data_IF_793610235200
#
_entry.id   IF_793610235200
#
_cell.length_a   1.000
_cell.length_b   1.000
_cell.length_c   1.000
_cell.angle_alpha   90.00
_cell.angle_beta   90.00
_cell.angle_gamma   90.00
#
_symmetry.space_group_name_H-M   'P 1'
#
loop_
_entity.id
_entity.type
_entity.pdbx_description
1 polymer ?
#
# COMPACT_ATOMS: atom_id res chain seq x y z
N UNK A 1 -3.32 -2.16 -3.81
CA UNK A 1 -2.28 -2.72 -2.63
C UNK A 1 -1.81 -1.09 -1.46
N UNK A 2 -1.99 -1.21 -0.63
CA UNK A 2 -2.05 0.17 0.44
C UNK A 2 -1.08 -0.43 1.35
N UNK A 3 -0.09 0.38 0.98
CA UNK A 3 1.21 0.78 1.78
C UNK A 3 1.98 -0.77 2.41
N UNK A 4 1.92 -1.45 1.59
CA UNK A 4 2.81 -2.66 1.84
C UNK A 4 3.83 -2.88 0.81
N UNK A 5 4.73 -3.26 0.87
CA UNK A 5 6.18 -3.47 -0.42
C UNK A 5 5.79 -4.94 -0.94
N UNK A 6 6.45 -5.19 -1.63
CA UNK A 6 6.16 -6.80 -2.62
C UNK A 6 7.61 -7.37 -2.44
N UNK A 7 8.25 -7.00 -1.41
CA UNK A 7 9.37 -7.59 -1.28
C UNK A 7 10.21 -6.78 0.25
N UNK A 8 10.72 -7.73 1.36
CA UNK A 8 11.09 -7.54 2.80
C UNK A 8 11.68 -6.34 2.82
N UNK A 9 13.05 -6.31 1.44
CA UNK A 9 13.81 -5.09 1.51
C UNK A 9 13.20 -3.61 1.16
N UNK A 10 11.68 -2.88 1.13
CA UNK A 10 11.25 -2.19 0.87
C UNK A 10 10.92 -1.59 2.22
N UNK A 11 11.19 -2.25 3.27
CA UNK A 11 11.13 -1.31 4.66
C UNK A 11 12.32 -0.82 4.74
N UNK A 12 11.65 0.57 5.44
CA UNK A 12 13.08 0.96 5.95
C UNK A 12 13.51 0.00 7.04
N UNK A 13 14.95 0.06 7.59
CA UNK A 13 15.63 -0.98 8.30
C UNK A 13 14.85 -0.45 10.09
N UNK A 14 14.47 0.61 10.40
CA UNK A 14 13.88 0.63 11.73
C UNK A 14 12.63 0.02 12.01
N UNK A 15 11.38 0.28 10.55
CA UNK A 15 10.45 -1.19 10.19
C UNK A 15 10.71 -2.59 10.33
N UNK A 16 12.03 -2.82 9.48
CA UNK A 16 12.68 -4.01 9.88
C UNK A 16 12.80 -4.61 11.20
N UNK A 17 13.40 -3.52 11.99
CA UNK A 17 13.73 -3.71 13.10
C UNK A 17 13.00 -3.80 14.19
N UNK A 18 11.35 -2.69 13.87
CA UNK A 18 10.56 -2.39 14.93
C UNK A 18 9.92 -4.05 14.63
N UNK A 19 9.48 -4.75 13.69
CA UNK A 19 9.39 -5.78 13.00
C UNK A 19 9.73 -7.26 14.27
N UNK A 20 11.29 -7.11 13.67
CA UNK A 20 11.75 -7.95 14.93
C UNK A 20 11.90 -8.10 16.16
N UNK A 21 11.09 -7.13 16.69
CA UNK A 21 11.10 -7.11 18.11
C UNK A 21 9.51 -7.28 18.31
N UNK A 22 8.68 -7.53 17.82
CA UNK A 22 7.23 -8.51 17.95
C UNK A 22 7.33 -9.92 18.30
N UNK A 23 7.09 -10.19 19.88
CA UNK A 23 6.72 -11.05 20.18
C UNK A 23 5.79 -11.22 21.86
N UNK A 24 5.55 -12.20 22.06
CA UNK A 24 4.86 -12.39 23.50
C UNK A 24 5.25 -11.45 24.55
N UNK A 25 6.91 -11.10 24.92
CA UNK A 25 7.47 -9.98 25.27
C UNK A 25 6.73 -8.36 25.60
N UNK A 26 6.47 -8.63 24.23
CA UNK A 26 5.77 -7.07 23.79
C UNK A 26 3.95 -6.68 24.60
N UNK A 27 3.36 -8.21 24.77
CA UNK A 27 2.23 -8.01 25.25
C UNK A 27 1.78 -7.31 26.62
N UNK A 28 2.64 -7.09 27.62
CA UNK A 28 2.86 -6.11 28.49
C UNK A 28 2.65 -4.38 28.08
N UNK A 29 2.98 -4.10 27.28
CA UNK A 29 3.48 -2.85 26.82
C UNK A 29 2.41 -2.37 26.06
N UNK A 30 1.39 -3.48 25.46
CA UNK A 30 0.16 -3.07 24.51
C UNK A 30 -0.85 -2.95 25.14
N UNK A 31 -0.66 -3.51 26.64
CA UNK A 31 -2.32 -3.67 27.18
C UNK A 31 -3.28 -2.90 27.46
N UNK A 32 -2.81 -1.66 27.21
CA UNK A 32 -3.78 -0.01 27.02
C UNK A 32 -3.76 0.04 25.55
N UNK A 33 -3.30 -0.48 24.07
CA UNK A 33 -3.66 -0.28 23.08
C UNK A 33 -4.94 -0.69 22.36
N UNK A 34 -5.06 -0.12 21.17
CA UNK A 34 -6.32 -0.49 20.58
C UNK A 34 -6.08 -2.07 20.21
N UNK A 35 -4.79 -2.16 19.70
CA UNK A 35 -5.04 -4.07 19.37
C UNK A 35 -4.87 -4.69 20.51
N UNK A 36 -4.90 -4.43 22.11
CA UNK A 36 -4.67 -5.44 23.14
C UNK A 36 -6.29 -5.56 23.30
N UNK A 37 -7.01 -3.99 23.03
CA UNK A 37 -8.79 -3.91 23.69
C UNK A 37 -8.94 -4.86 22.62
N UNK A 38 -8.92 -4.39 21.18
CA UNK A 38 -9.60 -5.67 20.07
C UNK A 38 -9.34 -7.46 20.58
N UNK A 39 -8.32 -7.47 21.01
CA UNK A 39 -7.67 -9.05 21.32
C UNK A 39 -8.65 -9.56 22.09
N UNK A 40 -9.44 -8.50 23.46
CA UNK A 40 -9.92 -9.38 24.55
C UNK A 40 -11.45 -9.51 24.12
N UNK A 41 -11.75 -9.19 22.90
CA UNK A 41 -12.87 -9.27 22.16
C UNK A 41 -12.67 -10.79 21.38
N UNK A 42 -12.11 -11.34 21.55
CA UNK A 42 -11.98 -12.64 20.95
C UNK A 42 -12.19 -14.06 21.66
N UNK A 43 -12.12 -14.92 21.12
CA UNK A 43 -12.98 -16.13 22.19
C UNK A 43 -12.02 -17.06 22.93
N UNK A 44 -10.96 -16.66 22.60
CA UNK A 44 -9.48 -17.28 23.82
C UNK A 44 -8.69 -15.59 24.12
N UNK A 45 -8.70 -14.75 24.70
CA UNK A 45 -8.25 -13.45 24.80
C UNK A 45 -7.14 -13.86 25.56
N UNK A 46 -6.65 -14.53 26.43
CA UNK A 46 -5.42 -15.15 26.71
C UNK A 46 -4.37 -15.74 25.94
N UNK A 47 -4.61 -16.50 24.90
CA UNK A 47 -3.77 -16.29 23.85
C UNK A 47 -3.16 -15.29 22.87
N UNK A 48 -3.11 -13.87 22.84
CA UNK A 48 -2.83 -12.73 22.57
C UNK A 48 -1.23 -12.89 22.53
N UNK A 49 -0.47 -13.39 24.15
CA UNK A 49 0.57 -13.20 23.65
C UNK A 49 1.30 -14.46 22.76
N UNK A 50 0.75 -15.56 22.02
CA UNK A 50 0.92 -16.60 21.45
C UNK A 50 0.71 -15.86 19.96
N UNK A 51 0.00 -15.26 20.08
CA UNK A 51 -0.31 -14.57 18.44
C UNK A 51 0.40 -13.52 17.95
N UNK A 52 1.26 -12.77 19.21
CA UNK A 52 2.40 -11.92 19.22
C UNK A 52 3.26 -12.79 18.66
N UNK A 53 3.83 -13.68 18.75
CA UNK A 53 4.80 -14.55 18.87
C UNK A 53 4.74 -15.05 16.94
N UNK A 54 3.54 -15.83 16.55
CA UNK A 54 3.20 -15.92 15.64
C UNK A 54 3.80 -14.77 14.17
N UNK A 55 3.14 -13.43 14.80
CA UNK A 55 2.93 -12.54 13.64
C UNK A 55 4.92 -12.19 14.00
N UNK A 56 5.51 -11.93 14.98
CA UNK A 56 6.63 -11.69 14.98
C UNK A 56 7.56 -12.66 14.03
N UNK A 57 7.40 -13.93 14.40
CA UNK A 57 8.09 -15.13 13.45
C UNK A 57 7.97 -14.76 12.04
N UNK A 58 6.52 -14.60 11.40
CA UNK A 58 5.48 -14.43 10.03
C UNK A 58 6.69 -13.24 9.40
N UNK A 59 6.80 -11.62 10.10
CA UNK A 59 7.47 -10.56 10.61
C UNK A 59 8.63 -10.77 9.97
N UNK A 60 9.54 -11.82 10.64
CA UNK A 60 10.95 -11.82 10.87
C UNK A 60 11.62 -12.55 8.99
N UNK A 61 10.22 -13.19 8.59
CA UNK A 61 10.34 -14.17 7.40
C UNK A 61 10.86 -13.00 5.94
N UNK A 62 11.82 -13.97 5.68
CA UNK A 62 12.38 -13.06 3.85
C UNK A 62 11.22 -13.53 2.83
N UNK A 63 10.97 -12.38 2.36
CA UNK A 63 9.98 -12.37 0.78
C UNK A 63 10.34 -11.86 -0.49
N UNK A 64 9.99 -12.05 -1.58
CA UNK A 64 10.17 -11.28 -2.77
C UNK A 64 9.46 -11.77 -3.55
N UNK A 65 8.32 -11.12 -4.04
CA UNK A 65 7.06 -11.49 -4.87
C UNK A 65 7.31 -10.62 -6.11
N UNK A 66 9.05 -10.09 -6.59
CA UNK A 66 9.12 -9.43 -7.70
C UNK A 66 8.58 -10.21 -9.11
N UNK A 67 8.92 -10.92 -9.10
CA UNK A 67 8.62 -12.13 -10.26
C UNK A 67 6.87 -12.36 -10.57
N UNK A 68 6.33 -12.50 -9.57
CA UNK A 68 5.11 -12.65 -9.41
C UNK A 68 4.38 -11.50 -9.75
N UNK A 69 4.67 -10.88 -9.13
CA UNK A 69 3.93 -9.09 -9.29
C UNK A 69 3.90 -8.39 -10.44
N UNK A 70 5.08 -9.06 -11.50
CA UNK A 70 4.97 -8.56 -13.10
C UNK A 70 4.47 -9.58 -13.89
N UNK A 71 3.69 -10.80 -13.05
CA UNK A 71 2.94 -11.36 -14.31
C UNK A 71 1.25 -10.80 -14.03
N UNK A 72 0.99 -10.06 -13.00
CA UNK A 72 -0.35 -9.77 -12.68
C UNK A 72 -1.22 -9.43 -13.73
N UNK A 73 -2.16 -10.22 -14.47
CA UNK A 73 -2.84 -9.86 -15.24
C UNK A 73 -3.57 -8.24 -14.99
N UNK A 74 -4.15 -8.19 -14.37
CA UNK A 74 -5.23 -7.16 -14.04
C UNK A 74 -4.16 -5.93 -13.46
N UNK A 75 -4.97 -5.02 -13.72
CA UNK A 75 -5.03 -3.71 -13.25
C UNK A 75 -4.33 -3.85 -11.99
N UNK A 76 -3.99 -2.61 -11.36
CA UNK A 76 -3.39 -2.57 -9.68
C UNK A 76 -3.35 -1.42 -9.38
N UNK A 77 -3.57 -0.55 -8.38
CA UNK A 77 -2.99 0.32 -7.83
C UNK A 77 -2.57 0.46 -6.44
N UNK A 78 -1.43 1.49 -6.08
CA UNK A 78 -0.64 1.41 -5.46
C UNK A 78 -0.49 2.55 -4.57
N UNK A 79 -0.86 2.51 -3.18
CA UNK A 79 -1.38 3.66 -2.50
C UNK A 79 -0.83 3.53 -1.21
N UNK A 80 0.15 5.32 -1.45
CA UNK A 80 1.30 5.03 0.09
C UNK A 80 0.96 6.11 0.53
N UNK A 81 1.85 6.76 1.37
CA UNK A 81 1.36 7.45 2.44
C UNK A 81 3.30 8.37 1.80
N UNK A 82 3.35 9.39 2.03
CA UNK A 82 4.92 10.26 1.38
C UNK A 82 5.89 10.17 2.49
N UNK A 83 5.35 9.97 3.75
CA UNK A 83 5.72 9.34 4.86
C UNK A 83 6.10 7.76 5.68
N UNK A 84 5.75 7.17 4.41
CA UNK A 84 5.52 5.80 4.62
C UNK A 84 6.42 5.27 4.76
N UNK A 85 6.38 3.76 5.80
CA UNK A 85 7.67 2.90 6.57
C UNK A 85 8.03 1.90 5.11
N UNK A 86 7.40 1.89 4.11
CA UNK A 86 8.02 1.40 3.12
C UNK A 86 8.65 2.74 2.16
N UNK A 87 10.09 2.17 1.35
CA UNK A 87 10.73 3.51 0.62
C UNK A 87 10.33 3.99 -0.33
N UNK A 88 10.41 4.94 -0.39
CA UNK A 88 10.04 5.91 -2.23
C UNK A 88 10.91 5.13 -2.91
N UNK A 89 11.65 4.96 -2.92
CA UNK A 89 12.82 3.99 -3.77
C UNK A 89 12.36 2.75 -4.15
N UNK A 90 11.67 2.08 -3.33
CA UNK A 90 10.68 0.77 -3.52
C UNK A 90 9.11 0.88 -3.50
N UNK A 91 8.67 2.38 -3.71
CA UNK A 91 6.94 2.04 -4.00
C UNK A 91 7.48 2.69 -5.82
N UNK A 92 8.56 3.58 -6.21
CA UNK A 92 8.74 3.71 -7.09
C UNK A 92 8.91 2.28 -8.13
N UNK A 93 10.37 1.26 -7.58
CA UNK A 93 10.31 -0.28 -8.10
C UNK A 93 8.88 -0.71 -8.49
N UNK A 94 8.12 -0.87 -7.14
CA UNK A 94 7.18 -1.44 -7.55
C UNK A 94 5.57 -0.87 -8.96
N UNK A 95 6.24 0.07 -8.70
CA UNK A 95 5.45 0.81 -9.97
C UNK A 95 5.86 0.27 -11.27
N UNK A 96 7.32 0.51 -11.73
CA UNK A 96 7.81 0.01 -12.39
C UNK A 96 7.63 -1.72 -12.45
N UNK A 97 7.57 -2.33 -11.89
CA UNK A 97 7.35 -3.81 -11.90
C UNK A 97 6.28 -3.92 -12.76
N UNK A 98 5.21 -3.11 -12.59
CA UNK A 98 3.77 -3.10 -13.14
C UNK A 98 3.54 -2.47 -14.24
N UNK A 99 4.89 -1.75 -14.80
CA UNK A 99 4.47 -1.16 -16.02
C UNK A 99 4.56 0.21 -16.02
N UNK A 100 4.29 0.80 -14.85
CA UNK A 100 3.94 1.73 -14.53
C UNK A 100 5.31 2.64 -14.55
N UNK A 101 5.47 4.25 -15.01
CA UNK A 101 6.34 5.24 -15.01
C UNK A 101 7.77 4.79 -15.73
N UNK A 102 7.62 3.77 -16.90
CA UNK A 102 9.00 3.72 -17.71
C UNK A 102 8.70 3.91 -19.02
N UNK A 103 7.91 4.74 -19.24
CA UNK A 103 8.07 5.34 -20.54
C UNK A 103 7.17 6.77 -19.98
N UNK A 104 7.37 8.08 -21.18
CA UNK A 104 6.78 8.69 -21.40
C UNK A 104 4.71 8.58 -21.87
N UNK A 105 4.15 9.16 -21.71
CA UNK A 105 2.82 8.62 -21.86
C UNK A 105 2.06 9.62 -23.65
N UNK A 106 3.39 10.54 -23.84
CA UNK A 106 2.84 11.34 -24.78
C UNK A 106 1.89 12.70 -24.99
N UNK A 107 1.72 13.84 -25.70
CA UNK A 107 0.79 14.41 -25.76
C UNK A 107 -0.54 14.23 -25.69
N UNK A 108 -0.65 13.13 -26.52
CA UNK A 108 -2.30 12.02 -26.53
C UNK A 108 -2.76 10.91 -25.30
N UNK A 109 -1.59 10.88 -24.02
CA UNK A 109 -1.87 9.88 -23.17
C UNK A 109 -1.81 8.19 -23.95
N UNK A 110 -1.65 8.13 -25.11
CA UNK A 110 -1.99 6.65 -25.76
C UNK A 110 -0.91 5.55 -24.52
N UNK A 111 0.26 5.85 -24.11
CA UNK A 111 1.42 4.83 -23.45
C UNK A 111 0.81 4.79 -22.38
N UNK A 112 -0.35 5.07 -21.78
CA UNK A 112 -0.99 4.66 -20.10
C UNK A 112 -1.04 3.18 -20.01
N UNK A 113 -0.02 2.63 -18.80
CA UNK A 113 -0.54 1.06 -18.53
C UNK A 113 -1.19 1.25 -17.47
N UNK A 114 -1.69 -0.31 -17.10
CA UNK A 114 -2.83 -0.19 -16.11
C UNK A 114 -2.50 -0.30 -14.44
N UNK A 115 -1.33 0.04 -14.75
CA UNK A 115 -0.85 0.31 -13.20
C UNK A 115 -1.14 1.72 -12.97
N UNK A 116 -1.89 1.96 -11.53
CA UNK A 116 -1.74 3.62 -10.95
C UNK A 116 -1.24 3.63 -9.73
N UNK A 117 -0.45 4.91 -9.34
CA UNK A 117 -0.20 5.14 -8.05
C UNK A 117 -0.38 6.76 -7.77
N UNK A 118 -0.64 6.04 -6.43
CA UNK A 118 -1.24 7.66 -5.49
C UNK A 118 -0.41 7.58 -4.41
N UNK A 119 0.48 8.65 -3.97
CA UNK A 119 1.38 9.28 -2.81
C UNK A 119 0.39 10.30 -2.02
N UNK A 120 0.15 9.62 -1.40
CA UNK A 120 -1.26 10.92 0.06
C UNK A 120 -0.39 11.65 1.02
N UNK A 121 -0.22 12.97 0.08
CA UNK A 121 0.60 13.95 1.77
C UNK A 121 0.15 13.66 2.88
N UNK A 122 0.90 14.13 4.08
CA UNK A 122 0.99 14.34 5.15
C UNK A 122 1.06 13.03 6.04
N UNK A 123 0.94 11.93 5.74
CA UNK A 123 0.50 11.25 6.45
C UNK A 123 1.98 10.30 6.62
N UNK A 124 1.83 9.10 7.69
CA UNK A 124 3.49 8.12 7.57
C UNK A 124 2.34 6.65 7.93
N UNK A 125 3.05 5.50 7.61
CA UNK A 125 2.37 4.30 8.00
C UNK A 125 1.20 4.06 8.70
N UNK A 126 2.00 4.76 10.06
CA UNK A 126 0.60 4.27 11.38
C UNK A 126 -0.65 5.26 11.30
N UNK A 127 -0.44 5.70 10.71
CA UNK A 127 -1.42 6.93 10.90
C UNK A 127 -2.21 7.38 9.53
N UNK A 128 -1.79 6.46 8.23
CA UNK A 128 -2.45 6.78 6.58
C UNK A 128 -3.70 6.35 6.55
N UNK A 129 -4.31 5.16 7.48
CA UNK A 129 -5.57 4.47 7.59
C UNK A 129 -6.40 5.86 7.91
N UNK A 130 -6.45 6.97 8.55
CA UNK A 130 -7.49 7.70 8.71
C UNK A 130 -7.44 9.16 8.15
N UNK A 131 -6.81 8.99 6.91
CA UNK A 131 -6.81 10.22 5.61
C UNK A 131 -8.36 9.52 4.66
N UNK A 132 -8.87 10.67 4.61
CA UNK A 132 -10.28 10.72 3.95
C UNK A 132 -9.90 10.91 2.57
N UNK A 133 -8.75 11.10 1.95
CA UNK A 133 -8.30 10.67 0.45
C UNK A 133 -7.92 9.86 -0.25
N UNK A 134 -7.69 8.42 0.61
CA UNK A 134 -7.58 7.36 0.29
C UNK A 134 -8.77 6.37 -0.21
N UNK A 135 -10.08 7.21 0.36
CA UNK A 135 -11.23 5.82 -0.36
C UNK A 135 -11.79 6.64 -1.50
N UNK A 136 -11.68 7.93 -1.69
CA UNK A 136 -12.08 8.66 -3.17
C UNK A 136 -10.97 8.33 -4.39
N UNK A 137 -10.08 8.32 -4.11
CA UNK A 137 -8.56 8.19 -4.62
C UNK A 137 -8.95 6.15 -4.88
N UNK A 138 -9.12 5.20 -4.64
CA UNK A 138 -10.07 3.98 -4.48
C UNK A 138 -11.10 3.85 -5.32
N UNK A 139 -12.10 4.53 -4.78
CA UNK A 139 -13.34 4.60 -5.75
C UNK A 139 -13.28 5.31 -6.85
N UNK A 140 -12.43 6.57 -7.09
CA UNK A 140 -11.85 6.37 -8.96
C UNK A 140 -11.58 5.42 -9.39
N UNK A 141 -10.07 4.70 -9.18
CA UNK A 141 -9.83 3.92 -9.54
C UNK A 141 -10.54 2.56 -10.15
N UNK A 142 -11.33 2.21 -9.35
CA UNK A 142 -12.54 1.18 -9.40
C UNK A 142 -13.49 1.78 -10.36
N UNK A 143 -13.99 2.56 -10.71
CA UNK A 143 -14.96 2.94 -11.36
C UNK A 143 -14.28 3.53 -12.72
N UNK A 144 -13.00 3.82 -12.87
CA UNK A 144 -12.56 4.17 -14.34
C UNK A 144 -12.16 2.95 -14.89
N UNK A 145 -12.84 2.93 -16.19
CA UNK A 145 -12.49 2.49 -17.33
C UNK A 145 -10.98 2.33 -17.41
N UNK A 146 -10.25 0.99 -16.88
CA UNK A 146 -8.44 1.25 -17.53
C UNK A 146 -8.15 0.81 -18.74
N UNK A 147 -9.16 1.37 -19.51
CA UNK A 147 -8.48 0.94 -21.19
C UNK A 147 -6.98 1.81 -21.16
N UNK A 148 -5.89 1.84 -21.98
CA UNK A 148 -4.76 2.23 -22.04
C UNK A 148 -4.86 3.54 -22.75
N UNK A 149 -6.18 4.15 -23.20
CA UNK A 149 -6.09 5.20 -23.65
C UNK A 149 -7.15 5.79 -22.50
N UNK A 150 -6.47 7.06 -21.74
CA UNK A 150 -7.29 8.00 -20.93
C UNK A 150 -8.27 8.75 -22.15
N UNK A 151 -9.50 8.46 -21.92
CA UNK A 151 -10.53 9.30 -22.28
C UNK A 151 -10.69 9.93 -21.80
N UNK A 152 -9.52 11.06 -22.17
CA UNK A 152 -9.75 12.47 -21.64
C UNK A 152 -10.83 13.35 -22.48
N UNK A 153 -11.68 13.26 -22.21
CA UNK A 153 -12.68 13.50 -23.19
C UNK A 153 -12.66 14.49 -21.82
N UNK A 154 -12.34 15.57 -22.13
CA UNK A 154 -12.80 17.34 -21.11
C UNK A 154 -13.77 17.27 -22.14
N UNK A 155 -14.90 17.25 -21.58
CA UNK A 155 -16.21 17.89 -22.68
C UNK A 155 -16.14 19.25 -22.74
N UNK A 156 -15.53 19.58 -24.18
CA UNK A 156 -15.67 21.12 -23.75
C UNK A 156 -17.11 21.50 -23.85
N UNK A 157 -17.35 22.42 -23.09
CA UNK A 157 -18.87 23.58 -23.09
C UNK A 157 -18.54 24.48 -24.16
N UNK A 158 -19.06 23.71 -25.16
CA UNK A 158 -19.45 24.68 -26.39
C UNK A 158 -20.70 25.92 -25.92
N UNK A 159 -19.90 27.09 -25.43
CA UNK A 159 -20.54 28.02 -25.00
C UNK A 159 -20.86 28.32 -26.54
N UNK A 160 -22.27 28.29 -27.00
CA UNK A 160 -22.65 29.02 -28.48
C UNK A 160 -23.49 30.35 -27.96
N UNK A 161 -22.85 31.27 -29.23
CA UNK A 161 -23.19 32.40 -28.72
C UNK A 161 -24.56 33.46 -28.44
#
# INVERSE_FOLDING_TARGET
>A
VISTPFAKRGWYPEAQQGMASVGASLAPQLKDTPTAKFAQQWPEPKRFPQFLDKMGKMMGESYDWSAEVKKLPMPVMLVFADHDSVSQQHIAEFFALLGGGISEPGWQNTKFTRARLAIIPGYSHYNFMSSTEIAPTIDRFLREPLTGTASGAVAASQAAP
#
